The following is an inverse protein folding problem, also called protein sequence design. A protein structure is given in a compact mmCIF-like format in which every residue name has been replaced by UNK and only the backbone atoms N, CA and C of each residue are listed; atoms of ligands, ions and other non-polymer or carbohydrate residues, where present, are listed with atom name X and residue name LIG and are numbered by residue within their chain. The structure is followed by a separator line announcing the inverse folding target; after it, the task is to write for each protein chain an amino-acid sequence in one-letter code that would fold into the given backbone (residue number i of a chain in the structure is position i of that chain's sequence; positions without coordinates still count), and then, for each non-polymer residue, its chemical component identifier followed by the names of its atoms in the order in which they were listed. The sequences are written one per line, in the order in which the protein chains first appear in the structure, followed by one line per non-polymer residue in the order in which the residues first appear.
data_IF_830364767488
#
_entry.id   IF_830364767488
#
_cell.length_a   1.000
_cell.length_b   1.000
_cell.length_c   1.000
_cell.angle_alpha   90.00
_cell.angle_beta   90.00
_cell.angle_gamma   90.00
#
_symmetry.space_group_name_H-M   'P 1'
#
loop_
_entity.id
_entity.type
_entity.pdbx_description
1 polymer ?
#
# COMPACT_ATOMS: atom_id res chain seq x y z
N UNK A 1 34.36 6.60 30.83
CA UNK A 1 33.02 6.65 31.25
C UNK A 1 32.77 8.22 30.38
N UNK A 2 33.72 8.59 29.96
CA UNK A 2 33.41 9.96 28.71
C UNK A 2 33.10 10.37 27.07
N UNK A 3 33.57 8.54 26.62
CA UNK A 3 32.97 8.20 25.34
C UNK A 3 31.71 8.32 25.09
N UNK A 4 31.03 7.37 26.06
CA UNK A 4 29.50 7.49 26.08
C UNK A 4 28.62 8.75 26.21
N UNK A 5 29.25 9.72 26.77
CA UNK A 5 29.22 11.11 26.84
C UNK A 5 28.92 11.76 25.83
N UNK A 6 30.00 12.05 25.21
CA UNK A 6 30.21 12.61 24.01
C UNK A 6 29.48 12.05 23.13
N UNK A 7 28.91 10.73 22.75
CA UNK A 7 28.11 10.30 21.56
C UNK A 7 26.86 11.03 22.34
N UNK A 8 26.52 10.83 23.12
CA UNK A 8 24.77 11.13 23.71
C UNK A 8 24.98 12.92 23.00
N UNK A 9 25.85 13.46 23.56
CA UNK A 9 25.62 14.92 23.29
C UNK A 9 25.95 15.32 21.85
N UNK A 10 27.10 13.99 21.07
CA UNK A 10 26.69 14.70 19.67
C UNK A 10 25.32 14.21 18.94
N UNK A 11 24.93 13.28 19.63
CA UNK A 11 23.40 12.76 18.99
C UNK A 11 22.40 13.51 19.22
N UNK A 12 22.27 14.30 20.35
CA UNK A 12 21.46 15.18 20.86
C UNK A 12 21.22 16.61 20.18
N UNK A 13 22.83 17.10 19.92
CA UNK A 13 23.09 18.25 19.08
C UNK A 13 22.76 18.46 17.53
N UNK A 14 23.05 16.84 17.11
CA UNK A 14 22.59 17.17 15.28
C UNK A 14 20.93 16.43 15.66
N UNK A 15 20.28 15.94 16.71
CA UNK A 15 18.95 16.07 16.68
C UNK A 15 18.19 17.33 16.56
N UNK A 16 18.80 18.51 17.33
CA UNK A 16 18.39 20.00 17.51
C UNK A 16 19.02 20.77 15.91
N UNK A 17 20.20 20.13 15.42
CA UNK A 17 20.46 21.38 14.56
C UNK A 17 19.47 20.67 13.26
N UNK A 18 18.65 19.69 13.36
CA UNK A 18 18.05 18.88 11.97
C UNK A 18 17.08 20.29 11.37
N UNK A 19 16.47 20.58 12.60
CA UNK A 19 15.14 21.67 12.50
C UNK A 19 15.79 23.19 11.88
N UNK A 20 16.81 23.35 12.37
CA UNK A 20 17.17 24.65 11.85
C UNK A 20 17.94 24.88 10.40
N UNK A 21 18.08 23.44 10.09
CA UNK A 21 18.44 23.46 8.33
C UNK A 21 17.50 23.24 7.67
N UNK A 22 16.53 22.69 7.94
CA UNK A 22 15.03 22.85 6.90
C UNK A 22 14.16 23.47 6.21
N UNK A 23 14.95 25.01 6.28
CA UNK A 23 14.81 25.78 5.37
C UNK A 23 15.65 26.33 4.27
N UNK A 24 17.10 25.61 4.22
CA UNK A 24 18.02 25.89 3.19
C UNK A 24 17.83 24.38 2.24
N UNK A 25 16.80 25.03 1.37
CA UNK A 25 16.82 23.81 0.31
C UNK A 25 17.90 23.31 -0.17
N UNK A 26 19.46 23.96 -0.13
CA UNK A 26 20.29 23.25 -0.71
C UNK A 26 20.94 22.19 -0.03
N UNK A 27 20.86 22.15 1.27
CA UNK A 27 20.65 21.62 2.55
C UNK A 27 19.67 19.87 2.64
N UNK A 28 18.65 20.45 2.15
CA UNK A 28 17.59 19.49 1.76
C UNK A 28 17.92 18.37 0.51
N UNK A 29 18.71 18.94 0.16
CA UNK A 29 19.30 18.31 -1.69
C UNK A 29 20.20 17.64 -1.43
N UNK A 30 21.10 17.79 -0.62
CA UNK A 30 22.25 17.02 -0.08
C UNK A 30 21.98 15.88 1.21
N UNK A 31 20.45 16.43 1.77
CA UNK A 31 20.16 15.12 2.49
C UNK A 31 19.87 14.14 2.00
N UNK A 32 18.87 14.37 1.08
CA UNK A 32 17.79 13.69 -0.03
C UNK A 32 19.17 12.81 -0.39
N UNK A 33 20.29 13.03 -1.23
CA UNK A 33 21.33 12.78 -1.53
C UNK A 33 21.74 11.36 -0.87
N UNK A 34 22.02 11.73 0.35
CA UNK A 34 23.11 11.32 1.23
C UNK A 34 22.07 10.32 1.82
N UNK A 35 20.77 9.97 2.29
CA UNK A 35 19.91 8.94 2.75
C UNK A 35 18.79 8.05 1.28
N UNK A 36 19.16 8.41 -0.01
CA UNK A 36 18.97 8.07 -1.32
C UNK A 36 19.41 6.36 -1.12
N UNK A 37 20.70 5.78 -0.78
CA UNK A 37 20.93 4.56 -0.94
C UNK A 37 20.06 3.61 0.14
N UNK A 38 19.68 4.17 1.12
CA UNK A 38 19.03 3.49 2.73
C UNK A 38 17.36 3.50 1.86
N UNK A 39 16.97 4.63 1.14
CA UNK A 39 15.58 4.75 0.53
C UNK A 39 15.38 3.55 -0.47
N UNK A 40 16.81 3.39 -0.83
CA UNK A 40 16.50 2.40 -2.32
C UNK A 40 16.42 1.15 -1.55
N UNK A 41 17.14 0.63 -0.53
CA UNK A 41 17.08 -0.52 0.47
C UNK A 41 15.68 -0.38 1.03
N UNK A 42 15.09 0.56 1.61
CA UNK A 42 14.14 0.38 2.12
C UNK A 42 12.62 0.04 1.28
N UNK A 43 12.49 0.38 0.25
CA UNK A 43 12.10 0.41 -0.97
C UNK A 43 12.09 -0.91 -1.39
N UNK A 44 13.36 -1.42 -1.82
CA UNK A 44 13.81 -2.80 -2.06
C UNK A 44 12.98 -4.15 -1.14
N UNK A 45 12.98 -3.78 0.06
CA UNK A 45 12.32 -4.31 0.86
C UNK A 45 10.93 -4.28 1.40
N UNK A 46 10.37 -3.13 1.02
CA UNK A 46 8.69 -2.64 1.46
C UNK A 46 7.85 -2.90 0.22
N UNK A 47 8.16 -2.42 -1.05
CA UNK A 47 7.63 -2.81 -2.31
C UNK A 47 6.81 -3.81 -2.84
N UNK A 48 7.51 -5.01 -2.37
CA UNK A 48 6.97 -6.53 -2.44
C UNK A 48 5.89 -6.23 -1.37
N UNK A 49 6.26 -6.40 -0.51
CA UNK A 49 5.19 -6.34 0.86
C UNK A 49 3.78 -5.52 0.72
N UNK A 50 4.04 -4.35 0.30
CA UNK A 50 2.28 -3.31 -0.42
C UNK A 50 1.85 -3.93 -1.74
N UNK A 51 2.96 -4.60 -2.46
CA UNK A 51 2.52 -5.24 -3.55
C UNK A 51 1.80 -6.41 -3.46
N UNK A 52 1.94 -7.10 -2.62
CA UNK A 52 0.80 -7.91 -1.68
C UNK A 52 -0.01 -8.02 -1.29
N UNK A 53 0.00 -6.96 -0.14
CA UNK A 53 -1.21 -6.09 0.45
C UNK A 53 -2.23 -5.23 -0.75
N UNK A 54 -2.21 -5.34 -1.97
CA UNK A 54 -2.66 -4.54 -2.67
C UNK A 54 -2.84 -5.87 -3.81
N UNK A 55 -2.19 -7.18 -3.86
CA UNK A 55 -2.61 -7.86 -4.67
C UNK A 55 -4.24 -9.01 -3.82
N UNK A 56 -4.07 -8.74 -2.34
CA UNK A 56 -5.18 -8.72 -1.39
C UNK A 56 -6.51 -8.30 -1.75
N UNK A 57 -6.45 -6.81 -1.94
CA UNK A 57 -7.83 -6.24 -2.49
C UNK A 57 -8.32 -6.38 -3.44
N UNK A 58 -7.16 -6.34 -4.60
CA UNK A 58 -7.37 -6.42 -5.97
C UNK A 58 -8.22 -7.91 -6.21
N UNK A 59 -8.03 -8.71 -5.22
CA UNK A 59 -8.44 -10.27 -5.59
C UNK A 59 -9.70 -10.46 -5.01
N UNK A 60 -9.96 -9.72 -3.90
CA UNK A 60 -11.53 -9.59 -2.99
C UNK A 60 -12.38 -8.69 -4.16
N UNK A 61 -12.36 -7.78 -4.42
CA UNK A 61 -12.84 -7.07 -5.63
C UNK A 61 -13.05 -8.12 -7.24
N UNK A 62 -12.25 -8.59 -7.32
CA UNK A 62 -12.22 -9.89 -8.19
C UNK A 62 -13.23 -10.77 -7.85
N UNK A 63 -13.59 -11.34 -6.78
CA UNK A 63 -14.30 -12.60 -6.35
C UNK A 63 -15.54 -11.29 -6.03
N UNK A 64 -15.89 -10.24 -5.85
CA UNK A 64 -17.38 -9.56 -5.56
C UNK A 64 -17.60 -9.68 -6.93
N UNK A 65 -16.76 -9.11 -8.04
CA UNK A 65 -17.35 -9.19 -9.25
C UNK A 65 -17.73 -10.72 -9.92
N UNK A 66 -17.15 -11.51 -9.75
CA UNK A 66 -17.42 -12.89 -9.63
C UNK A 66 -18.95 -13.21 -9.56
N UNK A 67 -19.12 -12.70 -7.94
CA UNK A 67 -20.00 -13.63 -7.75
C UNK A 67 -21.46 -12.83 -8.05
N UNK A 68 -21.14 -11.17 -8.81
CA UNK A 68 -22.22 -10.47 -8.79
C UNK A 68 -22.32 -11.21 -10.43
N UNK A 69 -21.36 -11.68 -10.97
CA UNK A 69 -21.75 -12.10 -12.54
C UNK A 69 -22.42 -13.27 -12.49
N UNK A 70 -22.35 -14.81 -11.58
CA UNK A 70 -23.01 -15.35 -11.21
C UNK A 70 -24.11 -15.21 -11.00
N UNK A 71 -24.56 -14.49 -9.91
CA UNK A 71 -25.83 -14.48 -9.69
C UNK A 71 -26.68 -13.53 -10.38
N UNK A 72 -25.87 -12.74 -11.84
CA UNK A 72 -26.81 -12.26 -13.02
C UNK A 72 -27.17 -13.09 -13.77
N UNK A 73 -26.23 -14.09 -14.39
CA UNK A 73 -26.17 -14.95 -15.47
C UNK A 73 -27.11 -16.32 -15.21
N UNK A 74 -27.33 -16.35 -13.45
CA UNK A 74 -28.80 -16.91 -13.66
C UNK A 74 -29.91 -16.59 -13.13
N UNK A 75 -29.95 -15.26 -13.28
CA UNK A 75 -31.50 -14.10 -13.40
C UNK A 75 -31.52 -14.08 -14.84
N UNK A 76 -30.90 -14.15 -15.86
CA UNK A 76 -31.23 -13.85 -17.00
C UNK A 76 -31.62 -15.49 -17.64
N UNK A 77 -31.67 -16.53 -16.94
CA UNK A 77 -32.27 -17.86 -17.63
C UNK A 77 -33.53 -17.83 -17.96
N UNK A 78 -34.38 -18.13 -18.45
CA UNK A 78 -35.93 -17.64 -18.62
C UNK A 78 -36.43 -19.53 -18.60
N UNK A 79 -36.01 -20.22 -17.94
CA UNK A 79 -36.33 -21.50 -17.73
C UNK A 79 -36.35 -22.44 -16.07
N UNK A 80 -35.84 -21.69 -15.18
CA UNK A 80 -35.52 -22.73 -14.07
C UNK A 80 -36.43 -21.81 -13.44
N UNK A 81 -38.08 -21.86 -13.31
CA UNK A 81 -39.25 -21.95 -12.15
C UNK A 81 -39.86 -22.98 -12.69
N UNK A 82 -39.48 -24.69 -11.89
CA UNK A 82 -40.61 -25.27 -12.01
C UNK A 82 -39.79 -26.50 -10.77
N UNK A 83 -39.90 -26.33 -9.26
CA UNK A 83 -39.47 -27.02 -8.50
C UNK A 83 -39.07 -27.05 -7.14
N UNK A 84 -39.50 -26.51 -6.37
CA UNK A 84 -39.18 -27.49 -4.84
C UNK A 84 -38.25 -26.23 -4.05
N UNK A 85 -38.65 -25.04 -4.15
CA UNK A 85 -38.08 -24.08 -4.05
C UNK A 85 -36.95 -23.53 -2.71
N UNK A 86 -36.46 -24.09 -1.26
CA UNK A 86 -35.74 -24.36 -1.14
C UNK A 86 -34.63 -24.92 -1.47
N UNK A 87 -33.79 -26.12 -2.10
CA UNK A 87 -32.97 -27.13 -2.36
C UNK A 87 -32.34 -26.19 -3.63
N UNK A 88 -32.62 -25.33 -4.76
CA UNK A 88 -32.14 -24.91 -5.60
C UNK A 88 -31.07 -23.45 -5.05
N UNK A 89 -31.41 -22.89 -4.26
CA UNK A 89 -30.81 -21.45 -3.70
C UNK A 89 -29.56 -22.15 -2.94
N UNK A 90 -29.91 -23.19 -2.31
CA UNK A 90 -28.66 -23.56 -1.89
C UNK A 90 -27.28 -23.71 -3.07
N UNK A 91 -27.75 -24.72 -3.87
CA UNK A 91 -27.02 -24.90 -4.71
C UNK A 91 -25.98 -23.63 -5.47
N UNK A 92 -27.14 -22.64 -5.97
CA UNK A 92 -26.39 -21.36 -6.06
C UNK A 92 -25.50 -20.57 -5.48
N UNK A 93 -25.90 -21.13 -3.97
CA UNK A 93 -24.97 -20.28 -3.25
C UNK A 93 -23.74 -20.83 -2.57
N UNK A 94 -23.70 -22.45 -3.31
CA UNK A 94 -22.71 -23.44 -2.54
C UNK A 94 -21.67 -23.06 -4.06
N UNK A 95 -22.14 -22.59 -5.18
CA UNK A 95 -21.47 -22.82 -6.75
C UNK A 95 -20.89 -21.36 -6.46
N UNK A 96 -21.28 -20.14 -6.16
CA UNK A 96 -20.71 -19.11 -6.03
C UNK A 96 -19.43 -18.86 -4.63
N UNK A 97 -20.07 -18.91 -3.78
CA UNK A 97 -18.74 -19.98 -2.44
C UNK A 97 -17.80 -20.79 -3.32
N UNK A 98 -18.01 -21.49 -3.71
CA UNK A 98 -16.86 -22.50 -4.69
C UNK A 98 -16.11 -21.95 -5.41
N UNK A 99 -16.72 -21.10 -6.40
CA UNK A 99 -15.96 -19.98 -7.72
C UNK A 99 -15.47 -18.99 -7.14
N UNK A 100 -16.56 -18.12 -5.96
CA UNK A 100 -15.40 -17.03 -5.21
C UNK A 100 -14.21 -17.27 -4.38
N UNK A 101 -14.00 -18.71 -3.83
CA UNK A 101 -13.11 -19.16 -2.95
C UNK A 101 -11.70 -19.31 -3.50
N UNK A 102 -11.53 -18.99 -4.81
CA UNK A 102 -10.42 -19.25 -5.75
C UNK A 102 -9.61 -17.47 -5.56
N UNK A 103 -10.82 -16.81 -5.18
CA UNK A 103 -9.98 -15.26 -5.20
C UNK A 103 -9.92 -14.91 -3.83
N UNK A 104 -11.11 -15.51 -2.93
CA UNK A 104 -10.99 -14.81 -1.41
C UNK A 104 -9.83 -16.00 -0.58
N UNK A 105 -9.54 -17.52 -1.13
CA UNK A 105 -9.01 -17.74 -0.12
C UNK A 105 -7.22 -17.28 -0.33
N UNK A 106 -6.74 -17.20 -1.18
CA UNK A 106 -5.34 -16.12 -1.25
C UNK A 106 -5.52 -15.08 -1.26
N UNK A 107 -6.26 -14.37 -1.24
CA UNK A 107 -6.83 -12.87 -0.76
C UNK A 107 -6.31 -12.55 0.48
N UNK A 108 -7.31 -13.60 1.74
CA UNK A 108 -7.47 -13.43 2.91
C UNK A 108 -5.54 -13.84 3.40
N UNK A 109 -5.07 -14.75 2.85
CA UNK A 109 -3.61 -14.86 2.90
C UNK A 109 -2.69 -13.77 2.74
N UNK A 110 -2.76 -12.99 1.87
CA UNK A 110 -2.30 -11.77 1.62
C UNK A 110 -3.22 -10.62 2.52
N UNK A 111 -3.75 -10.82 3.37
CA UNK A 111 -4.59 -9.65 4.11
C UNK A 111 -3.79 -8.95 5.03
N UNK A 112 -2.65 -9.62 5.70
CA UNK A 112 -1.73 -9.11 6.87
C UNK A 112 -1.06 -8.06 6.24
N UNK A 113 -0.33 -7.81 4.83
CA UNK A 113 0.37 -7.29 4.66
C UNK A 113 -0.32 -6.05 4.18
N UNK A 114 -1.79 -6.27 3.90
CA UNK A 114 -2.39 -4.72 3.11
C UNK A 114 -2.55 -4.47 4.46
N UNK A 115 -2.99 -5.03 6.18
CA UNK A 115 -3.15 -4.32 7.26
C UNK A 115 -1.63 -3.13 7.61
N UNK A 116 -0.46 -3.83 7.12
CA UNK A 116 1.09 -3.70 7.62
C UNK A 116 1.63 -2.45 6.73
N UNK A 117 0.65 -2.36 5.23
CA UNK A 117 1.14 -1.73 4.23
C UNK A 117 -0.50 -0.72 4.33
N UNK A 118 -0.46 0.16 5.24
CA UNK A 118 -2.19 0.91 4.89
C UNK A 118 -1.74 2.53 4.14
N UNK A 119 -1.89 2.70 3.05
CA UNK A 119 -1.78 3.57 2.04
C UNK A 119 -0.59 3.78 1.27
N UNK A 120 -0.91 3.99 -0.08
CA UNK A 120 -0.13 4.50 -1.20
C UNK A 120 1.13 4.01 -1.04
N UNK A 121 1.21 3.82 -2.40
CA UNK A 121 2.91 3.18 -2.96
C UNK A 121 3.53 4.21 -2.26
N UNK A 122 4.44 3.50 -1.53
CA UNK A 122 4.97 4.72 -0.58
C UNK A 122 6.95 3.98 -1.16
N UNK A 123 7.17 5.33 -2.13
CA UNK A 123 8.08 5.19 -2.47
C UNK A 123 9.54 6.42 -2.08
N UNK A 124 10.46 6.17 -0.77
CA UNK A 124 11.35 6.42 -0.56
C UNK A 124 12.24 7.38 -1.80
N UNK A 125 12.58 6.32 -2.32
CA UNK A 125 13.46 6.82 -3.64
C UNK A 125 12.94 8.04 -4.32
N UNK A 126 11.68 7.46 -4.87
CA UNK A 126 11.15 8.78 -5.54
C UNK A 126 11.25 9.84 -5.04
N UNK A 127 10.81 10.03 -3.58
CA UNK A 127 10.63 11.54 -2.98
C UNK A 127 12.23 11.81 -2.48
N UNK A 128 13.22 10.96 -2.68
CA UNK A 128 14.16 11.76 -2.53
C UNK A 128 14.99 12.36 -3.85
N UNK A 129 14.00 11.25 -4.89
CA UNK A 129 15.08 11.84 -6.34
C UNK A 129 14.23 13.27 -6.67
N UNK A 130 12.76 13.25 -6.28
CA UNK A 130 11.68 14.84 -6.61
C UNK A 130 12.59 15.63 -5.72
N UNK A 131 13.34 15.63 -4.45
CA UNK A 131 13.69 16.88 -3.77
C UNK A 131 15.26 17.21 -4.17
N UNK A 132 16.18 15.91 -4.98
CA UNK A 132 17.25 16.31 -5.42
C UNK A 132 16.54 17.36 -6.79
N UNK A 133 15.67 17.01 -7.36
CA UNK A 133 15.84 17.09 -8.93
C UNK A 133 14.69 18.81 -9.17
N UNK A 134 14.22 18.86 -7.56
CA UNK A 134 13.06 20.51 -7.31
C UNK A 134 14.15 21.36 -7.65
N UNK A 135 13.58 22.57 -8.35
CA UNK A 135 14.06 23.81 -9.02
C UNK A 135 14.29 24.35 -7.37
N UNK A 136 15.41 25.45 -7.64
CA UNK A 136 15.41 26.19 -6.47
C UNK A 136 14.20 27.37 -6.98
N UNK A 137 13.01 27.34 -6.01
CA UNK A 137 12.51 28.84 -6.09
C UNK A 137 10.64 28.30 -6.82
N UNK A 138 10.25 27.15 -6.42
CA UNK A 138 8.91 26.53 -6.73
C UNK A 138 8.98 26.13 -5.46
N UNK A 139 8.68 26.97 -4.10
CA UNK A 139 8.41 26.61 -2.92
C UNK A 139 6.79 25.98 -3.53
N UNK A 140 7.05 24.26 -2.53
CA UNK A 140 5.89 23.80 -2.14
C UNK A 140 4.41 24.40 -2.44
N UNK A 141 3.88 24.59 -3.60
CA UNK A 141 2.22 24.38 -3.94
C UNK A 141 1.69 23.28 -4.25
N UNK A 142 1.78 21.99 -3.11
CA UNK A 142 1.38 20.69 -3.97
C UNK A 142 0.93 19.51 -2.94
N UNK A 143 1.42 20.40 -1.66
CA UNK A 143 0.76 19.54 -0.59
C UNK A 143 -0.69 19.51 0.24
N UNK A 144 -1.42 20.24 -0.88
CA UNK A 144 -3.08 19.32 -0.71
C UNK A 144 -3.25 17.76 -0.16
N UNK A 145 -3.78 17.84 1.20
CA UNK A 145 -4.14 16.96 2.73
C UNK A 145 -5.55 16.59 1.33
N UNK A 146 -5.12 15.92 0.76
CA UNK A 146 -6.67 14.80 0.52
C UNK A 146 -6.72 13.78 0.99
#
# INVERSE_FOLDING_TARGET
MTIRVMRLAACSLLCVAAPLLSGCVTVDKVAAGAVLPLAAVADTVAVPFQALGRSSRALMVMGDAHSADVIREDAGEPGYTDGDDEFDQLSLLDLDLLTSAVYYVPAYLLYPFDAATPNEWYTLTHDCLAEINAQPGRAASGRRVQ
#
